data_IF_620413422801
#
_entry.id   IF_620413422801
#
_cell.length_a   1.000
_cell.length_b   1.000
_cell.length_c   1.000
_cell.angle_alpha   90.00
_cell.angle_beta   90.00
_cell.angle_gamma   90.00
#
_symmetry.space_group_name_H-M   'P 1'
#
loop_
_entity.id
_entity.type
_entity.pdbx_description
1 polymer ?
#
# COMPACT_ATOMS: atom_id res chain seq x y z
N UNK A 1 2.54 -71.29 -37.74
CA UNK A 1 3.16 -69.89 -37.30
C UNK A 1 1.98 -68.79 -37.18
N UNK A 2 1.54 -68.58 -35.86
CA UNK A 2 0.79 -67.55 -35.18
C UNK A 2 0.93 -67.53 -34.09
N UNK A 3 0.79 -66.33 -33.33
CA UNK A 3 0.98 -66.19 -32.18
C UNK A 3 2.19 -65.53 -31.40
N UNK A 4 2.97 -64.96 -32.17
CA UNK A 4 3.85 -64.13 -31.90
C UNK A 4 3.66 -62.47 -31.72
N UNK A 5 3.09 -61.97 -32.89
CA UNK A 5 2.49 -60.86 -32.36
C UNK A 5 1.63 -59.67 -31.64
N UNK A 6 0.45 -60.70 -30.89
CA UNK A 6 -0.47 -60.50 -30.26
C UNK A 6 0.49 -60.04 -28.82
N UNK A 7 1.32 -60.90 -28.37
CA UNK A 7 1.61 -60.76 -26.48
C UNK A 7 2.61 -58.68 -26.82
N UNK A 8 3.29 -58.72 -28.51
CA UNK A 8 4.02 -57.78 -27.79
C UNK A 8 2.85 -56.43 -28.43
N UNK A 9 2.03 -56.36 -28.84
CA UNK A 9 0.76 -55.07 -29.12
C UNK A 9 0.23 -54.99 -27.97
N UNK A 10 -0.09 -56.26 -26.52
CA UNK A 10 -0.87 -56.18 -25.26
C UNK A 10 0.14 -55.34 -24.32
N UNK A 11 1.79 -55.89 -24.97
CA UNK A 11 2.61 -55.03 -24.14
C UNK A 11 2.89 -53.93 -24.11
N UNK A 12 2.79 -53.00 -25.24
CA UNK A 12 3.35 -51.87 -25.05
C UNK A 12 1.75 -51.15 -24.80
N UNK A 13 0.67 -51.46 -25.06
CA UNK A 13 -0.77 -50.84 -24.63
C UNK A 13 -0.41 -50.58 -23.13
N UNK A 14 -0.19 -51.96 -22.60
CA UNK A 14 0.16 -52.16 -20.95
C UNK A 14 1.03 -50.94 -20.54
N UNK A 15 2.03 -50.59 -21.31
CA UNK A 15 3.58 -49.91 -20.48
C UNK A 15 2.91 -48.19 -20.54
N UNK A 16 1.79 -47.61 -22.06
CA UNK A 16 1.43 -46.31 -22.38
C UNK A 16 0.40 -46.07 -21.39
N UNK A 17 0.12 -47.35 -20.67
CA UNK A 17 -1.21 -46.47 -19.95
C UNK A 17 -0.84 -46.77 -18.43
N UNK A 18 0.08 -47.71 -17.85
CA UNK A 18 0.42 -47.78 -16.97
C UNK A 18 1.53 -46.80 -16.55
N UNK A 19 2.26 -46.31 -17.31
CA UNK A 19 3.93 -45.36 -16.69
C UNK A 19 3.43 -43.94 -16.34
N UNK A 20 2.34 -43.38 -17.44
CA UNK A 20 2.22 -42.02 -16.72
C UNK A 20 1.80 -42.33 -15.41
N UNK A 21 0.96 -43.01 -15.10
CA UNK A 21 0.22 -43.15 -13.48
C UNK A 21 1.15 -43.00 -12.33
N UNK A 22 2.56 -43.45 -12.73
CA UNK A 22 3.38 -43.67 -11.47
C UNK A 22 4.65 -42.13 -11.60
N UNK A 23 4.49 -41.47 -12.88
CA UNK A 23 5.22 -40.36 -12.84
C UNK A 23 4.52 -38.57 -12.42
N UNK A 24 3.46 -38.57 -11.75
CA UNK A 24 2.58 -37.58 -11.36
C UNK A 24 2.74 -37.38 -10.01
N UNK A 25 3.33 -38.48 -9.30
CA UNK A 25 3.83 -38.12 -7.69
C UNK A 25 5.16 -37.18 -7.98
N UNK A 26 4.99 -36.02 -8.29
CA UNK A 26 6.10 -35.08 -7.60
C UNK A 26 4.95 -33.62 -7.27
N UNK A 27 4.48 -34.24 -5.75
CA UNK A 27 3.55 -33.74 -4.76
C UNK A 27 5.32 -32.71 -4.52
N UNK A 28 4.95 -31.82 -4.85
CA UNK A 28 6.29 -30.40 -4.40
C UNK A 28 5.92 -30.40 -2.74
N UNK A 29 5.93 -31.12 -1.93
CA UNK A 29 6.59 -30.53 -0.49
C UNK A 29 7.19 -29.58 -0.03
N UNK A 30 6.83 -28.37 -0.78
CA UNK A 30 7.57 -27.30 -0.18
C UNK A 30 7.44 -26.88 1.03
N UNK A 31 8.64 -27.47 1.38
CA UNK A 31 8.72 -27.27 3.41
C UNK A 31 8.45 -25.57 3.58
N UNK A 32 7.59 -25.05 3.86
CA UNK A 32 7.12 -23.93 4.12
C UNK A 32 8.17 -23.70 5.70
N UNK A 33 9.06 -22.82 5.78
CA UNK A 33 10.27 -22.76 6.25
C UNK A 33 9.80 -22.49 7.95
N UNK A 34 9.60 -23.69 8.91
CA UNK A 34 9.11 -23.13 10.24
C UNK A 34 9.55 -21.99 11.11
N UNK A 35 10.65 -21.39 10.80
CA UNK A 35 11.08 -20.38 11.57
C UNK A 35 10.63 -18.94 10.78
N UNK A 36 9.61 -18.98 10.08
CA UNK A 36 8.72 -17.83 9.87
C UNK A 36 8.21 -17.27 11.00
N UNK A 37 9.01 -16.06 11.79
CA UNK A 37 8.71 -15.17 13.48
C UNK A 37 7.55 -15.32 13.07
N UNK A 38 6.46 -15.46 13.98
CA UNK A 38 4.99 -14.67 14.57
C UNK A 38 5.10 -12.95 14.36
N UNK A 39 6.12 -12.47 14.23
CA UNK A 39 6.18 -11.37 14.75
C UNK A 39 6.42 -10.98 13.61
N UNK A 40 6.49 -11.20 12.70
CA UNK A 40 6.43 -10.72 11.30
C UNK A 40 5.17 -9.95 11.29
N UNK A 41 4.70 -8.85 11.64
CA UNK A 41 3.78 -7.92 12.04
C UNK A 41 3.84 -7.51 10.35
N UNK A 42 2.99 -7.56 10.02
CA UNK A 42 2.32 -6.97 8.83
C UNK A 42 2.80 -5.69 9.04
N UNK A 43 3.59 -4.63 8.78
CA UNK A 43 3.58 -3.49 8.99
C UNK A 43 2.47 -2.94 7.78
N UNK A 44 1.41 -3.06 8.94
CA UNK A 44 0.82 -2.04 7.82
C UNK A 44 0.83 -0.79 7.59
N UNK A 45 1.33 -0.68 6.25
CA UNK A 45 1.95 0.77 5.60
C UNK A 45 0.61 1.63 6.14
N UNK A 46 0.31 2.44 6.96
CA UNK A 46 -0.59 3.48 7.37
C UNK A 46 0.00 4.67 6.38
N UNK A 47 0.33 4.07 5.23
CA UNK A 47 0.05 5.62 3.78
C UNK A 47 -1.09 6.04 3.99
N UNK A 48 -1.29 6.84 4.93
CA UNK A 48 -2.53 7.81 4.76
C UNK A 48 -2.61 8.01 3.44
N UNK A 49 -2.79 8.17 2.54
CA UNK A 49 -3.04 8.99 1.29
C UNK A 49 -3.67 9.97 1.45
N UNK A 50 -3.14 11.14 2.07
CA UNK A 50 -3.59 12.30 2.15
C UNK A 50 -4.65 12.66 0.54
N UNK A 51 -5.20 13.01 0.88
CA UNK A 51 -6.98 13.20 -0.11
C UNK A 51 -6.31 14.47 -0.90
N UNK A 52 -5.40 14.94 -0.22
CA UNK A 52 -4.63 15.58 -1.48
C UNK A 52 -2.94 15.11 -2.19
N UNK A 53 -3.49 14.56 -3.45
CA UNK A 53 -2.60 13.79 -4.11
C UNK A 53 -1.37 15.37 -4.00
N UNK A 54 -0.11 15.13 -3.09
CA UNK A 54 1.52 16.06 -3.49
C UNK A 54 0.93 17.17 -2.86
N UNK A 55 0.32 17.18 -1.82
CA UNK A 55 0.55 18.53 -0.53
C UNK A 55 1.03 17.72 0.75
N UNK A 56 2.14 17.77 1.31
CA UNK A 56 2.67 17.39 2.42
C UNK A 56 2.81 18.57 3.43
N UNK A 57 2.09 18.22 4.22
CA UNK A 57 2.03 19.26 5.67
C UNK A 57 2.42 18.89 6.33
N UNK A 58 3.95 20.00 6.40
CA UNK A 58 5.36 19.72 7.63
C UNK A 58 5.34 20.31 8.72
N UNK A 59 4.50 21.13 8.95
CA UNK A 59 4.71 22.03 10.29
C UNK A 59 3.36 23.19 10.38
N UNK A 60 3.14 23.78 11.16
CA UNK A 60 2.19 24.84 11.44
C UNK A 60 2.39 25.56 12.67
N UNK A 61 3.08 27.07 11.98
CA UNK A 61 3.41 27.67 13.12
C UNK A 61 2.69 28.47 13.41
N UNK A 62 1.96 28.56 14.54
CA UNK A 62 0.77 29.70 15.01
C UNK A 62 0.92 30.64 16.18
N UNK A 63 0.45 31.99 15.43
CA UNK A 63 0.24 32.53 15.86
C UNK A 63 -1.21 33.17 17.10
N UNK A 64 -0.91 33.81 18.08
CA UNK A 64 -1.63 34.41 19.17
C UNK A 64 -2.89 34.98 18.01
N UNK A 65 -2.80 35.77 16.95
CA UNK A 65 -3.73 35.74 16.17
C UNK A 65 -3.66 35.02 15.07
N UNK A 66 -5.10 34.46 14.70
CA UNK A 66 -5.36 33.45 14.02
C UNK A 66 -5.01 33.50 12.58
N UNK A 67 -5.34 34.89 12.30
CA UNK A 67 -5.40 35.16 10.51
C UNK A 67 -3.76 35.62 10.32
N UNK A 68 -2.52 35.31 11.39
CA UNK A 68 -0.90 35.02 11.21
C UNK A 68 -0.52 33.68 10.99
N UNK A 69 -1.86 32.90 11.43
CA UNK A 69 -0.89 31.02 11.22
C UNK A 69 -0.56 30.72 10.10
N UNK A 70 0.73 29.96 9.72
CA UNK A 70 1.12 29.99 8.46
C UNK A 70 1.20 28.76 8.82
N UNK A 71 1.23 27.66 7.48
CA UNK A 71 0.91 26.07 7.08
C UNK A 71 2.27 26.05 6.34
N UNK A 72 3.49 25.13 6.78
CA UNK A 72 4.28 24.46 5.70
C UNK A 72 3.79 23.51 4.59
N UNK A 73 3.96 23.73 3.78
CA UNK A 73 3.36 23.19 3.29
C UNK A 73 4.57 22.32 1.84
N UNK A 74 4.87 21.37 1.64
CA UNK A 74 6.03 21.01 0.76
C UNK A 74 7.05 21.98 1.10
N UNK A 75 7.41 22.03 2.07
CA UNK A 75 8.26 23.04 2.29
C UNK A 75 8.21 24.39 2.16
N UNK A 76 7.05 25.20 1.27
CA UNK A 76 6.51 26.72 1.53
C UNK A 76 5.85 27.12 2.65
N UNK A 77 5.44 28.36 2.41
CA UNK A 77 4.74 29.10 3.52
C UNK A 77 4.19 29.10 2.84
N UNK A 78 2.31 29.30 3.72
CA UNK A 78 1.56 29.74 3.20
C UNK A 78 0.34 29.80 4.51
N UNK A 79 -0.62 31.75 3.62
CA UNK A 79 -1.57 32.03 4.79
C UNK A 79 -2.99 31.48 4.62
N UNK A 80 -4.06 31.84 5.16
CA UNK A 80 -4.97 32.23 4.91
C UNK A 80 -5.55 32.74 3.76
N UNK A 81 -6.07 32.44 2.24
CA UNK A 81 -6.22 33.09 1.32
C UNK A 81 -5.48 32.59 0.22
N UNK A 82 -4.14 32.16 0.56
CA UNK A 82 -3.23 31.58 -0.19
C UNK A 82 -3.78 30.37 -0.90
N UNK A 83 -3.00 30.43 -2.68
CA UNK A 83 -3.64 29.42 -3.56
C UNK A 83 -2.25 28.85 -3.68
N UNK A 84 -2.78 27.28 -3.93
CA UNK A 84 -1.67 26.16 -3.87
C UNK A 84 -2.30 25.18 -5.24
N UNK A 85 -1.48 25.43 -6.31
CA UNK A 85 -2.22 24.34 -7.16
C UNK A 85 -3.67 24.54 -7.78
N UNK A 86 -3.94 25.82 -7.83
CA UNK A 86 -5.58 26.15 -8.33
C UNK A 86 -6.42 25.57 -6.67
N UNK A 87 -6.07 25.50 -5.60
CA UNK A 87 -6.54 25.10 -4.64
C UNK A 87 -6.26 26.74 -3.52
N UNK A 88 -7.50 27.02 -2.46
CA UNK A 88 -7.55 27.93 -1.77
C UNK A 88 -7.39 27.33 -0.13
N UNK A 89 -6.28 28.30 0.41
CA UNK A 89 -6.37 28.09 1.97
C UNK A 89 -7.16 28.84 2.66
N UNK A 90 -8.32 28.23 3.16
CA UNK A 90 -9.59 28.92 4.10
C UNK A 90 -9.13 29.43 5.35
N UNK A 91 -8.48 28.47 6.01
CA UNK A 91 -8.19 28.69 7.57
C UNK A 91 -6.83 27.67 8.04
N UNK A 92 -6.78 28.18 9.13
CA UNK A 92 -4.87 27.51 9.78
C UNK A 92 -5.35 26.93 10.94
N UNK A 93 -5.54 26.12 11.21
CA UNK A 93 -5.85 25.51 12.72
C UNK A 93 -4.60 24.81 13.41
N UNK A 94 -4.31 24.65 14.76
CA UNK A 94 -3.34 24.46 15.33
C UNK A 94 -2.78 22.46 15.02
N UNK A 95 -3.30 22.21 13.96
CA UNK A 95 -3.53 20.61 13.60
C UNK A 95 -3.78 20.33 12.60
N UNK A 96 -4.15 21.38 12.05
CA UNK A 96 -4.85 21.26 10.36
C UNK A 96 -5.01 22.17 9.48
N UNK A 97 -4.86 22.44 8.05
CA UNK A 97 -5.28 23.26 7.15
C UNK A 97 -6.52 23.11 6.42
N UNK A 98 -7.26 23.64 6.50
CA UNK A 98 -8.72 23.56 5.49
C UNK A 98 -8.01 24.42 4.46
N UNK A 99 -8.53 23.55 3.30
CA UNK A 99 -8.11 23.85 1.90
C UNK A 99 -9.76 23.83 1.06
N UNK A 100 -9.75 24.65 0.06
CA UNK A 100 -10.87 24.82 -0.59
C UNK A 100 -10.13 24.43 -1.89
N UNK A 101 -10.82 23.09 -2.51
CA UNK A 101 -10.72 22.75 -4.31
C UNK A 101 -11.72 23.15 -5.11
N UNK A 102 -10.69 23.27 -6.39
CA UNK A 102 -11.34 24.05 -7.52
C UNK A 102 -13.09 23.37 -7.79
N UNK A 103 -13.18 22.16 -7.05
CA UNK A 103 -14.52 21.68 -7.40
C UNK A 103 -15.59 22.03 -6.40
N UNK A 104 -15.23 23.21 -5.15
CA UNK A 104 -16.24 23.50 -4.39
C UNK A 104 -16.06 22.80 -3.25
N UNK A 105 -15.36 21.82 -3.53
CA UNK A 105 -15.28 20.79 -1.70
C UNK A 105 -14.26 21.68 -1.42
N UNK A 106 -14.49 21.49 0.42
CA UNK A 106 -13.81 22.12 1.23
C UNK A 106 -13.01 20.40 1.89
N UNK A 107 -11.70 20.10 2.29
CA UNK A 107 -10.88 19.37 3.13
C UNK A 107 -10.29 19.42 3.92
N UNK A 108 -9.80 18.93 4.94
CA UNK A 108 -8.77 18.96 5.91
C UNK A 108 -7.67 18.55 5.49
N UNK A 109 -6.92 18.86 5.53
CA UNK A 109 -4.92 18.23 5.37
C UNK A 109 -4.58 18.58 6.57
N UNK A 110 -4.83 17.05 7.31
CA UNK A 110 -3.93 16.81 8.98
C UNK A 110 -2.78 16.84 8.66
N UNK A 111 -2.39 17.73 10.20
CA UNK A 111 -0.85 17.56 10.47
C UNK A 111 -0.44 16.23 10.86
N UNK A 112 0.77 15.02 10.38
CA UNK A 112 0.98 14.20 10.78
C UNK A 112 1.65 14.29 12.37
N UNK A 113 0.87 13.77 12.92
CA UNK A 113 1.28 13.69 14.63
C UNK A 113 2.60 13.08 14.84
N UNK A 114 3.67 14.51 14.88
CA UNK A 114 4.89 13.85 15.20
C UNK A 114 4.62 13.86 17.04
N UNK A 115 5.22 12.41 17.74
CA UNK A 115 5.40 12.04 18.73
C UNK A 115 6.04 13.13 19.71
N UNK A 116 5.05 14.17 20.35
CA UNK A 116 6.25 14.52 21.44
C UNK A 116 7.11 13.80 22.33
N UNK A 117 8.10 14.13 22.46
CA UNK A 117 8.52 13.55 23.24
C UNK A 117 7.92 13.86 24.92
N UNK A 118 7.90 12.98 25.75
CA UNK A 118 6.64 12.89 26.84
C UNK A 118 8.04 13.35 27.72
N UNK A 119 7.74 14.59 27.79
CA UNK A 119 8.73 15.28 29.17
C UNK A 119 8.37 14.68 30.36
#
# INVERSE_FOLDING_TARGET
MKNKFSCIVIFIVFFTVVLPAVLDVNVSFGLKNPFISPFKVKQYKNIEENPLNGLNLQAIVSSSDADKNVAIINGKPYYIGSEIKGRIVVNIKPEAVIIKLRNGKIVKLILPKFERFKK
#
